data_IF_170883879269
#
_entry.id   IF_170883879269
#
_cell.length_a   1.000
_cell.length_b   1.000
_cell.length_c   1.000
_cell.angle_alpha   90.00
_cell.angle_beta   90.00
_cell.angle_gamma   90.00
#
_symmetry.space_group_name_H-M   'P 1'
#
loop_
_entity.id
_entity.type
_entity.pdbx_description
1 polymer ?
#
# COMPACT_ATOMS: atom_id res chain seq x y z
N UNK A 1 71.68 -9.32 -7.76
CA UNK A 1 71.03 -7.90 -8.83
C UNK A 1 69.60 -8.16 -8.71
N UNK A 2 69.41 -7.25 -7.88
CA UNK A 2 67.52 -6.89 -7.54
C UNK A 2 67.46 -5.71 -8.99
N UNK A 3 66.47 -5.53 -9.58
CA UNK A 3 66.59 -4.48 -10.87
C UNK A 3 66.01 -3.44 -9.84
N UNK A 4 66.48 -2.26 -10.07
CA UNK A 4 65.49 -1.00 -9.61
C UNK A 4 64.74 -0.56 -10.43
N UNK A 5 64.00 -1.39 -11.28
CA UNK A 5 62.78 -1.12 -12.13
C UNK A 5 61.36 -2.08 -11.93
N UNK A 6 61.83 -3.03 -10.65
CA UNK A 6 60.81 -3.58 -10.08
C UNK A 6 60.52 -3.12 -8.96
N UNK A 7 61.21 -1.87 -8.26
CA UNK A 7 60.98 -1.27 -7.11
C UNK A 7 60.10 0.18 -7.53
N UNK A 8 60.58 0.68 -8.50
CA UNK A 8 59.90 1.65 -9.02
C UNK A 8 58.21 1.20 -9.25
N UNK A 9 57.99 -0.14 -9.96
CA UNK A 9 56.92 -0.26 -10.24
C UNK A 9 55.70 -0.84 -9.27
N UNK A 10 56.52 -1.23 -8.20
CA UNK A 10 56.05 -1.83 -7.19
C UNK A 10 55.38 -0.14 -6.08
N UNK A 11 56.53 0.40 -6.10
CA UNK A 11 56.05 2.10 -5.63
C UNK A 11 55.16 2.46 -6.17
N UNK A 12 54.85 2.56 -7.90
CA UNK A 12 53.57 3.13 -8.66
C UNK A 12 52.80 2.84 -8.50
N UNK A 13 52.93 1.22 -8.57
CA UNK A 13 51.01 0.79 -7.55
C UNK A 13 50.81 0.73 -6.03
N UNK A 14 51.60 0.86 -5.45
CA UNK A 14 50.91 1.41 -4.16
C UNK A 14 50.65 2.74 -4.19
N UNK A 15 51.55 3.80 -4.61
CA UNK A 15 50.60 5.12 -4.62
C UNK A 15 49.24 4.98 -5.17
N UNK A 16 48.86 4.19 -6.46
CA UNK A 16 47.94 4.39 -7.45
C UNK A 16 46.59 3.73 -6.23
N UNK A 17 46.81 2.17 -5.25
CA UNK A 17 46.48 2.13 -4.63
C UNK A 17 45.77 2.94 -3.19
N UNK A 18 46.90 3.91 -3.32
CA UNK A 18 46.53 4.76 -2.21
C UNK A 18 45.80 5.86 -2.60
N UNK A 19 45.95 6.22 -3.58
CA UNK A 19 45.08 6.95 -4.36
C UNK A 19 43.63 6.96 -4.50
N UNK A 20 42.97 5.55 -4.14
CA UNK A 20 41.43 5.32 -4.65
C UNK A 20 40.51 5.98 -3.10
N UNK A 21 39.89 6.66 -3.58
CA UNK A 21 38.83 7.15 -2.82
C UNK A 21 37.82 6.17 -2.03
N UNK A 22 37.76 6.43 -0.43
CA UNK A 22 37.35 5.59 0.49
C UNK A 22 35.77 5.26 -0.17
N UNK A 23 35.65 4.05 -0.15
CA UNK A 23 34.18 3.34 -1.02
C UNK A 23 33.08 3.82 0.03
N UNK A 24 32.22 4.71 -0.08
CA UNK A 24 31.40 5.29 0.43
C UNK A 24 29.74 4.74 0.41
N UNK A 25 30.19 3.17 1.79
CA UNK A 25 28.77 2.40 1.88
C UNK A 25 27.44 3.36 2.13
N UNK A 26 26.41 3.27 1.67
CA UNK A 26 25.09 4.17 2.00
C UNK A 26 24.42 2.62 3.05
N UNK A 27 23.64 2.69 4.03
CA UNK A 27 23.37 2.12 4.66
C UNK A 27 21.36 2.33 4.36
N UNK A 28 20.77 2.13 3.34
CA UNK A 28 19.56 1.84 3.73
C UNK A 28 18.86 1.34 4.55
N UNK A 29 18.02 2.17 5.93
CA UNK A 29 16.83 1.24 6.66
C UNK A 29 16.03 0.46 5.98
N UNK A 30 16.04 -1.03 6.07
CA UNK A 30 14.91 -1.43 5.37
C UNK A 30 13.66 -0.76 6.33
N UNK A 31 13.19 0.06 6.18
CA UNK A 31 11.25 0.01 6.29
C UNK A 31 10.93 -0.83 5.94
N UNK A 32 10.11 -1.52 6.54
CA UNK A 32 8.73 -2.85 6.47
C UNK A 32 7.54 -2.07 6.16
N UNK A 33 6.74 -2.41 5.68
CA UNK A 33 5.12 -1.83 5.57
C UNK A 33 4.77 -1.49 6.72
N UNK A 34 4.55 -2.69 7.47
CA UNK A 34 4.13 -2.77 9.13
C UNK A 34 4.80 -1.66 9.73
N UNK A 35 5.67 -1.11 9.35
CA UNK A 35 6.68 -0.08 10.06
C UNK A 35 6.03 1.62 10.05
N UNK A 36 5.17 1.62 9.18
CA UNK A 36 4.43 2.89 8.29
C UNK A 36 3.25 3.40 9.50
N UNK A 37 2.45 2.62 10.18
CA UNK A 37 1.86 2.76 10.92
C UNK A 37 0.20 3.46 10.30
N UNK A 38 -0.69 2.97 10.77
CA UNK A 38 -2.06 2.81 9.98
C UNK A 38 -2.26 4.30 8.86
N UNK A 39 -2.03 4.92 9.04
CA UNK A 39 -2.30 6.39 8.61
C UNK A 39 -1.44 6.75 7.10
N UNK A 40 -0.23 5.92 7.30
CA UNK A 40 0.44 5.66 6.48
C UNK A 40 0.58 4.72 5.45
N UNK A 41 1.61 4.32 4.48
CA UNK A 41 1.76 3.22 3.59
C UNK A 41 3.65 3.39 3.07
N UNK A 42 3.88 2.28 3.20
CA UNK A 42 5.19 2.10 2.25
C UNK A 42 5.24 2.20 0.65
N UNK A 43 5.82 3.26 0.42
CA UNK A 43 6.02 3.57 -0.99
C UNK A 43 7.24 2.79 -1.42
N UNK A 44 6.89 1.53 -2.47
CA UNK A 44 7.85 0.86 -2.49
C UNK A 44 9.08 1.88 -3.70
N UNK A 45 8.20 2.73 -4.61
CA UNK A 45 8.96 3.08 -5.77
C UNK A 45 10.27 4.38 -5.01
N UNK A 46 9.39 5.03 -3.77
CA UNK A 46 10.95 5.26 -2.83
C UNK A 46 11.33 5.13 -2.00
N UNK A 47 11.32 3.55 -1.61
CA UNK A 47 11.10 2.93 0.21
C UNK A 47 11.23 3.56 1.03
N UNK A 48 10.05 4.29 1.32
CA UNK A 48 9.55 4.97 2.14
C UNK A 48 8.15 5.32 2.13
N UNK A 49 8.18 5.73 3.95
CA UNK A 49 6.37 6.07 4.39
C UNK A 49 6.32 6.96 3.73
N UNK A 50 5.19 6.89 2.78
CA UNK A 50 4.53 7.97 2.43
C UNK A 50 2.74 8.02 2.99
N UNK A 51 2.43 9.45 3.46
CA UNK A 51 0.98 9.77 4.49
C UNK A 51 -0.45 9.03 3.53
N UNK A 52 -1.20 8.76 3.88
CA UNK A 52 -2.58 8.48 3.20
C UNK A 52 -3.20 9.44 3.02
N UNK A 53 -4.46 10.13 2.23
CA UNK A 53 -5.04 10.94 1.90
C UNK A 53 -6.57 11.18 2.83
N UNK A 54 -7.25 12.10 2.60
CA UNK A 54 -8.36 12.39 3.47
C UNK A 54 -8.89 11.27 3.65
N UNK A 55 -9.43 10.41 4.49
CA UNK A 55 -10.43 9.27 4.78
C UNK A 55 -10.36 7.99 3.97
N UNK A 56 -8.93 8.15 4.26
CA UNK A 56 -7.80 6.96 3.35
C UNK A 56 -6.85 6.06 4.79
N UNK A 57 -6.99 5.02 4.81
CA UNK A 57 -6.13 4.20 5.76
C UNK A 57 -4.97 3.44 5.21
N UNK A 58 -3.80 2.80 6.18
CA UNK A 58 -2.85 1.78 5.73
C UNK A 58 -4.66 0.49 4.56
N UNK A 59 -3.31 -0.34 3.99
CA UNK A 59 -4.33 -1.25 3.50
C UNK A 59 -3.67 -2.71 4.42
N UNK A 60 -4.21 -3.49 4.29
CA UNK A 60 -3.38 -4.74 5.12
C UNK A 60 -2.25 -5.49 4.89
N UNK A 61 -1.93 -4.92 3.44
CA UNK A 61 -0.50 -5.45 3.58
C UNK A 61 0.34 -4.39 3.53
N UNK A 62 0.28 -2.90 3.83
CA UNK A 62 0.80 -1.39 4.20
C UNK A 62 1.30 -1.12 3.35
N UNK A 63 1.39 -1.73 1.79
CA UNK A 63 1.91 -0.71 0.83
C UNK A 63 1.15 -0.38 0.37
N UNK A 64 -0.40 0.05 -0.03
CA UNK A 64 -0.87 1.36 -0.36
C UNK A 64 -1.73 1.83 0.59
N UNK A 65 -2.68 2.71 -0.08
CA UNK A 65 -3.77 3.49 1.02
C UNK A 65 -5.00 2.78 0.14
N UNK A 66 -6.06 2.55 1.21
CA UNK A 66 -7.55 2.12 0.87
C UNK A 66 -8.54 2.84 1.50
N UNK A 67 -9.91 3.06 1.09
CA UNK A 67 -10.71 4.33 1.49
C UNK A 67 -11.05 3.45 3.32
N UNK A 68 -11.63 4.38 3.77
CA UNK A 68 -11.76 3.84 5.31
C UNK A 68 -13.44 3.53 5.52
N UNK A 69 -13.01 2.65 6.20
CA UNK A 69 -14.94 2.10 6.48
C UNK A 69 -16.03 2.64 6.27
N UNK A 70 -16.85 2.35 5.29
CA UNK A 70 -18.15 3.71 5.48
C UNK A 70 -17.92 4.62 3.95
N UNK A 71 -16.36 4.78 3.11
CA UNK A 71 -16.12 5.60 1.86
C UNK A 71 -15.94 4.61 0.74
N UNK A 72 -16.42 4.46 0.03
CA UNK A 72 -16.28 4.42 -1.48
C UNK A 72 -14.92 5.27 -2.46
N UNK A 73 -14.58 4.54 -3.07
CA UNK A 73 -13.41 5.53 -3.89
C UNK A 73 -13.89 5.42 -5.23
N UNK A 74 -14.19 6.89 -5.82
CA UNK A 74 -14.47 7.91 -6.56
C UNK A 74 -13.20 7.94 -7.66
N UNK A 75 -12.18 7.94 -7.56
CA UNK A 75 -11.03 7.98 -8.52
C UNK A 75 -9.98 7.13 -8.04
N UNK A 76 -8.99 6.47 -8.97
CA UNK A 76 -7.61 6.12 -8.57
C UNK A 76 -6.80 6.86 -9.52
N UNK A 77 -5.96 7.62 -8.98
CA UNK A 77 -5.19 7.90 -9.76
C UNK A 77 -3.67 7.92 -9.32
N UNK A 78 -3.70 6.34 -8.82
CA UNK A 78 -2.47 5.36 -8.34
C UNK A 78 -1.74 5.92 -7.16
N UNK A 79 -1.39 5.18 -6.52
CA UNK A 79 -0.48 5.05 -5.57
C UNK A 79 -1.50 5.63 -4.36
N UNK A 80 -1.02 6.83 -3.34
CA UNK A 80 -2.20 7.67 -2.68
C UNK A 80 -2.91 8.45 -3.04
N UNK A 81 -2.86 8.85 -4.48
CA UNK A 81 -3.91 9.62 -5.10
C UNK A 81 -5.18 8.86 -4.97
N UNK A 82 -5.70 8.23 -4.12
CA UNK A 82 -7.11 7.69 -4.54
C UNK A 82 -8.32 8.98 -3.95
N UNK A 83 -8.77 8.63 -3.95
CA UNK A 83 -10.37 10.10 -3.80
C UNK A 83 -11.35 9.10 -3.22
N UNK A 84 -11.84 8.90 -1.89
CA UNK A 84 -12.76 8.47 -1.30
C UNK A 84 -13.68 9.47 -1.04
N UNK A 85 -15.15 8.98 -1.05
CA UNK A 85 -16.21 10.11 -0.83
C UNK A 85 -17.23 8.81 0.23
N UNK A 86 -17.65 9.40 1.31
CA UNK A 86 -18.93 9.00 2.31
C UNK A 86 -19.83 8.19 1.91
N UNK A 87 -20.34 6.72 1.79
CA UNK A 87 -21.55 6.27 1.23
C UNK A 87 -22.89 7.35 2.10
N UNK A 88 -23.72 7.01 1.41
CA UNK A 88 -24.65 7.15 2.10
C UNK A 88 -25.32 6.47 3.54
N UNK A 89 -26.31 7.07 4.22
CA UNK A 89 -26.80 6.81 5.65
C UNK A 89 -27.14 5.02 5.64
N UNK A 90 -28.25 5.19 4.31
CA UNK A 90 -28.70 3.38 4.25
C UNK A 90 -28.12 2.49 3.50
N UNK A 91 -26.85 2.62 2.87
CA UNK A 91 -25.68 1.61 2.29
C UNK A 91 -24.05 1.96 2.78
N UNK A 92 -23.92 1.73 4.27
CA UNK A 92 -22.66 1.62 4.44
C UNK A 92 -22.09 0.79 4.30
N UNK A 93 -22.09 -0.31 3.60
CA UNK A 93 -21.29 -0.92 2.87
C UNK A 93 -20.66 -0.63 1.58
N UNK A 94 -19.58 -1.18 0.95
CA UNK A 94 -18.44 -0.77 0.35
C UNK A 94 -17.92 -2.55 -0.13
N UNK A 95 -18.21 -2.58 -1.61
CA UNK A 95 -17.76 -3.72 -2.58
C UNK A 95 -16.25 -4.42 -2.22
N UNK A 96 -16.11 -5.40 -2.42
CA UNK A 96 -14.59 -5.94 -1.97
C UNK A 96 -13.89 -5.17 -2.73
N UNK A 97 -14.26 -4.37 -4.02
CA UNK A 97 -13.04 -4.20 -4.98
C UNK A 97 -13.28 -2.24 -4.69
N UNK A 98 -14.29 -2.19 -3.57
CA UNK A 98 -14.25 -0.69 -3.15
C UNK A 98 -15.09 0.69 -3.25
N UNK A 99 -15.17 0.11 -5.20
CA UNK A 99 -15.87 1.33 -5.80
C UNK A 99 -17.13 1.63 -5.84
N UNK A 100 -18.30 0.58 -5.25
CA UNK A 100 -19.39 1.16 -5.16
C UNK A 100 -19.93 0.78 -3.41
N UNK A 101 -20.80 1.49 -3.34
CA UNK A 101 -21.91 1.62 -1.72
C UNK A 101 -22.59 0.63 -2.34
N UNK A 102 -22.86 -0.10 -0.58
CA UNK A 102 -24.22 -1.54 -0.84
C UNK A 102 -24.65 -1.52 0.33
N UNK A 103 -25.56 -2.05 0.57
CA UNK A 103 -26.58 -2.22 1.75
C UNK A 103 -26.09 -3.57 2.42
N UNK A 104 -25.87 -3.75 3.38
CA UNK A 104 -25.31 -4.89 3.58
C UNK A 104 -27.01 -4.93 5.10
N UNK A 105 -27.62 -6.18 4.33
CA UNK A 105 -29.27 -6.61 5.57
C UNK A 105 -28.48 -6.75 6.64
N UNK A 106 -27.34 -7.69 6.78
CA UNK A 106 -27.31 -7.73 8.92
C UNK A 106 -26.46 -6.69 9.29
N UNK A 107 -26.05 -5.60 8.53
CA UNK A 107 -25.24 -4.45 8.82
C UNK A 107 -23.67 -5.20 8.84
N UNK A 108 -22.74 -4.02 9.03
CA UNK A 108 -21.22 -4.18 9.14
C UNK A 108 -20.93 -4.72 10.13
N UNK A 109 -19.23 -5.71 9.87
CA UNK A 109 -18.28 -6.05 10.41
C UNK A 109 -17.65 -4.67 11.32
N UNK A 110 -16.77 -5.00 12.18
CA UNK A 110 -15.95 -3.55 13.10
C UNK A 110 -15.06 -3.15 11.72
N UNK A 111 -15.01 -3.70 10.72
CA UNK A 111 -13.40 -3.83 9.45
C UNK A 111 -14.17 -2.90 8.45
N UNK A 112 -15.57 -2.85 8.67
CA UNK A 112 -16.72 -2.34 7.57
C UNK A 112 -17.21 -2.98 6.35
N UNK A 113 -17.20 -4.78 7.01
CA UNK A 113 -16.89 -5.26 5.57
C UNK A 113 -19.08 -5.86 5.79
N UNK A 114 -19.83 -6.16 5.16
CA UNK A 114 -21.02 -6.71 5.14
C UNK A 114 -20.73 -8.29 6.33
N UNK A 115 -21.57 -8.09 6.97
CA UNK A 115 -22.25 -9.30 8.07
C UNK A 115 -22.72 -10.40 6.89
N UNK A 116 -22.05 -11.45 7.13
CA UNK A 116 -22.35 -13.12 6.23
C UNK A 116 -23.05 -14.15 7.12
N UNK A 117 -23.56 -15.12 7.60
CA UNK A 117 -23.85 -16.48 8.32
C UNK A 117 -22.64 -17.02 7.56
N UNK A 118 -22.03 -17.67 8.24
CA UNK A 118 -21.44 -19.08 7.40
C UNK A 118 -22.13 -19.90 6.60
N UNK A 119 -21.96 -19.84 5.77
CA UNK A 119 -22.29 -20.85 4.52
C UNK A 119 -23.49 -19.79 3.51
N UNK A 120 -23.10 -18.49 3.80
CA UNK A 120 -24.00 -17.65 2.84
C UNK A 120 -23.26 -16.54 2.14
N UNK A 121 -23.12 -17.02 0.69
CA UNK A 121 -21.92 -15.82 -0.22
C UNK A 121 -23.10 -14.42 -0.88
N UNK A 122 -21.84 -14.00 -0.34
CA UNK A 122 -23.06 -12.37 -0.79
C UNK A 122 -22.51 -12.03 -2.60
N UNK A 123 -23.69 -12.82 -3.08
CA UNK A 123 -23.28 -12.63 -4.85
C UNK A 123 -23.93 -11.35 -5.46
N UNK A 124 -23.68 -10.37 -6.61
CA UNK A 124 -23.85 -9.63 -7.40
C UNK A 124 -25.34 -9.39 -7.51
N UNK A 125 -25.94 -9.66 -6.06
CA UNK A 125 -27.65 -9.46 -6.44
C UNK A 125 -28.60 -8.72 -6.05
N UNK A 126 -27.20 -7.53 -5.55
CA UNK A 126 -27.83 -5.84 -4.77
C UNK A 126 -27.80 -5.01 -5.57
N UNK A 127 -27.72 -5.08 -7.00
CA UNK A 127 -28.53 -3.94 -7.94
C UNK A 127 -29.82 -4.64 -8.18
N UNK A 128 -30.28 -3.61 -7.29
CA UNK A 128 -32.02 -3.20 -8.05
C UNK A 128 -32.79 -4.69 -8.55
N UNK A 129 -33.09 -5.71 -7.64
CA UNK A 129 -33.96 -6.15 -8.20
C UNK A 129 -35.07 -6.24 -7.32
N UNK A 130 -36.32 -4.85 -7.50
CA UNK A 130 -37.59 -5.11 -6.70
C UNK A 130 -38.26 -6.89 -6.91
N UNK A 131 -38.46 -7.07 -5.92
CA UNK A 131 -38.85 -9.04 -5.87
C UNK A 131 -40.30 -7.93 -5.81
N UNK A 132 -40.83 -8.22 -6.88
CA UNK A 132 -42.63 -7.92 -7.28
C UNK A 132 -43.15 -9.45 -6.89
N UNK A 133 -43.39 -9.86 -5.10
CA UNK A 133 -43.98 -10.97 -5.45
C UNK A 133 -44.98 -10.90 -6.37
N UNK A 134 -45.21 -11.66 -7.08
CA UNK A 134 -46.24 -12.65 -8.41
C UNK A 134 -47.28 -13.75 -7.01
N UNK A 135 -48.06 -13.11 -6.77
CA UNK A 135 -49.31 -13.90 -6.47
C UNK A 135 -49.68 -14.94 -6.90
#
# INVERSE_FOLDING_TARGET
MATPGRWAAAALLLAMAAALPPARGFSLPLQRPADCGDARYFDISRLACGPCGAHQRQSAGGSSCVCQPGYRMVSSNGGSSIICEKCPENMSGVTQDGWNCIICPKGLTSEGKCKCLNNEILGKKYVEVTLVSLI
#
